data_IF_652022435227
#
_entry.id   IF_652022435227
#
_cell.length_a   1.000
_cell.length_b   1.000
_cell.length_c   1.000
_cell.angle_alpha   90.00
_cell.angle_beta   90.00
_cell.angle_gamma   90.00
#
_symmetry.space_group_name_H-M   'P 1'
#
loop_
_entity.id
_entity.type
_entity.pdbx_description
1 polymer ?
#
# COMPACT_ATOMS: atom_id res chain seq x y z
N UNK A 1 18.57 2.92 1.48
CA UNK A 1 17.87 2.33 1.61
C UNK A 1 17.05 1.64 3.01
N UNK A 2 16.71 1.44 4.06
CA UNK A 2 16.82 0.33 5.22
C UNK A 2 16.23 -1.27 4.59
N UNK A 3 17.38 -2.31 5.01
CA UNK A 3 17.08 -2.98 4.26
C UNK A 3 15.79 -3.80 5.28
N UNK A 4 15.62 -3.55 6.99
CA UNK A 4 14.73 -3.98 7.46
C UNK A 4 13.09 -4.12 6.76
N UNK A 5 13.06 -2.96 6.21
CA UNK A 5 11.47 -2.96 5.41
C UNK A 5 11.37 -3.14 4.16
N UNK A 6 12.75 -3.35 3.31
CA UNK A 6 12.53 -4.97 2.18
C UNK A 6 12.21 -6.22 2.80
N UNK A 7 13.30 -6.48 4.03
CA UNK A 7 12.78 -8.00 4.85
C UNK A 7 11.33 -8.12 4.95
N UNK A 8 10.99 -7.30 5.59
CA UNK A 8 9.62 -7.44 6.25
C UNK A 8 8.19 -7.64 4.80
N UNK A 9 8.41 -6.81 3.45
CA UNK A 9 7.78 -7.09 2.57
C UNK A 9 8.40 -8.21 1.70
N UNK A 10 9.67 -9.09 1.89
CA UNK A 10 10.23 -10.08 1.25
C UNK A 10 9.12 -11.52 1.83
N UNK A 11 8.79 -10.94 3.44
CA UNK A 11 8.54 -11.83 3.91
C UNK A 11 6.70 -11.77 3.73
N UNK A 12 6.34 -10.80 4.07
CA UNK A 12 4.81 -10.54 2.88
C UNK A 12 4.37 -11.36 1.87
N UNK A 13 5.59 -10.95 1.27
CA UNK A 13 5.14 -11.43 -0.58
C UNK A 13 4.94 -12.85 -0.52
N UNK A 14 6.19 -13.48 0.59
CA UNK A 14 5.76 -15.35 0.53
C UNK A 14 4.49 -15.34 1.03
N UNK A 15 3.92 -14.82 2.56
CA UNK A 15 2.98 -15.45 3.07
C UNK A 15 1.80 -15.05 1.80
N UNK A 16 1.82 -13.85 1.24
CA UNK A 16 0.16 -13.94 0.24
C UNK A 16 0.58 -14.69 -1.01
N UNK A 17 2.02 -14.96 -1.66
CA UNK A 17 1.90 -16.01 -2.56
C UNK A 17 1.60 -14.77 -4.44
N UNK A 18 1.92 -15.49 -5.21
CA UNK A 18 1.83 -15.08 -6.35
C UNK A 18 0.85 -14.68 -7.21
N UNK A 19 -0.34 -15.50 -6.57
CA UNK A 19 -1.69 -15.24 -6.77
C UNK A 19 -2.21 -14.10 -5.71
N UNK A 20 -1.95 -13.54 -4.53
CA UNK A 20 -1.93 -12.59 -3.77
C UNK A 20 -1.74 -10.96 -3.98
N UNK A 21 -2.53 -10.42 -3.95
CA UNK A 21 -2.04 -9.17 -3.65
C UNK A 21 -2.41 -8.21 -2.57
N UNK A 22 -1.36 -7.57 -1.72
CA UNK A 22 -1.91 -6.32 -0.42
C UNK A 22 -1.66 -4.97 -1.02
N UNK A 23 -3.09 -4.75 -0.39
CA UNK A 23 -3.22 -3.34 -0.73
C UNK A 23 -3.46 -2.95 0.89
N UNK A 24 -2.41 -1.52 1.39
CA UNK A 24 -1.90 -0.87 2.60
C UNK A 24 -2.00 0.65 2.45
N UNK A 25 -3.51 0.92 2.55
CA UNK A 25 -3.29 2.54 3.01
C UNK A 25 -2.24 3.18 4.01
N UNK A 26 -2.01 4.34 4.05
CA UNK A 26 -1.54 5.21 5.40
C UNK A 26 -2.66 5.86 5.54
N UNK A 27 -2.42 6.39 6.64
CA UNK A 27 -3.94 7.20 7.53
C UNK A 27 -3.68 8.70 6.96
N UNK A 28 -4.54 9.03 6.73
CA UNK A 28 -4.82 10.39 6.72
C UNK A 28 -4.76 11.59 7.66
N UNK A 29 -4.43 12.91 6.96
CA UNK A 29 -4.78 13.63 7.92
C UNK A 29 -5.76 14.13 9.04
N UNK A 30 -5.39 14.44 10.14
CA UNK A 30 -6.81 14.62 10.64
C UNK A 30 -6.54 16.65 11.28
N UNK A 31 -8.08 16.88 10.99
CA UNK A 31 -8.29 18.09 11.26
C UNK A 31 -7.94 18.54 12.76
N UNK A 32 -7.29 19.40 13.74
CA UNK A 32 -7.63 19.59 15.57
C UNK A 32 -8.48 20.75 15.23
N UNK A 33 -8.40 21.68 14.64
CA UNK A 33 -9.33 22.78 14.85
C UNK A 33 -9.22 23.68 13.56
N UNK A 34 -10.10 24.03 12.90
CA UNK A 34 -10.02 25.19 11.35
C UNK A 34 -9.07 24.63 10.64
N UNK A 35 -8.37 25.04 10.57
CA UNK A 35 -7.29 25.42 9.38
C UNK A 35 -5.86 24.71 9.94
N UNK A 36 -6.24 24.12 11.08
CA UNK A 36 -4.68 23.29 11.78
C UNK A 36 -4.76 21.93 11.73
N UNK A 37 -3.84 21.52 11.10
CA UNK A 37 -4.04 19.64 11.77
C UNK A 37 -3.19 19.17 12.85
N UNK A 38 -3.41 18.17 13.21
CA UNK A 38 -2.89 17.23 14.35
C UNK A 38 -0.98 16.61 13.21
N UNK A 39 -0.08 16.63 14.69
CA UNK A 39 0.92 15.96 13.69
C UNK A 39 0.46 14.61 12.78
N UNK A 40 0.81 14.79 11.61
CA UNK A 40 0.45 13.66 10.83
C UNK A 40 1.73 12.62 11.58
N UNK A 41 0.79 11.38 11.73
CA UNK A 41 1.48 10.13 11.76
C UNK A 41 0.37 9.04 10.96
N UNK A 42 2.04 8.26 10.54
CA UNK A 42 1.43 7.03 9.36
C UNK A 42 0.49 5.87 9.96
N UNK A 43 -0.36 5.45 9.17
CA UNK A 43 -0.73 4.16 9.72
C UNK A 43 0.71 3.09 9.91
N UNK A 44 0.23 2.70 11.27
CA UNK A 44 1.35 1.44 11.88
C UNK A 44 1.54 0.56 10.73
N UNK A 45 1.00 0.09 9.86
CA UNK A 45 0.94 -1.08 8.71
C UNK A 45 1.52 -0.68 7.63
N UNK A 46 1.36 0.49 7.37
CA UNK A 46 1.86 1.13 5.89
C UNK A 46 3.43 1.48 6.18
N UNK A 47 3.63 2.22 7.36
CA UNK A 47 5.34 2.19 8.05
C UNK A 47 5.84 1.46 8.42
N UNK A 48 5.46 0.03 9.05
CA UNK A 48 5.91 -0.96 9.38
C UNK A 48 6.88 -1.31 7.87
N UNK A 49 5.95 -1.42 6.68
CA UNK A 49 6.69 -2.04 5.87
C UNK A 49 7.29 -1.37 4.36
N UNK A 50 6.81 0.18 4.87
CA UNK A 50 7.65 1.34 4.03
C UNK A 50 8.62 2.25 4.13
N UNK A 51 8.58 2.48 5.83
CA UNK A 51 9.12 3.67 6.49
C UNK A 51 8.76 4.54 5.88
N UNK A 52 7.91 5.61 4.93
CA UNK A 52 7.58 6.17 4.47
C UNK A 52 6.21 6.89 5.72
N UNK A 53 6.71 8.36 5.48
CA UNK A 53 5.93 9.14 6.47
C UNK A 53 4.82 10.09 6.08
N UNK A 54 4.85 10.17 4.30
CA UNK A 54 3.82 11.29 4.12
C UNK A 54 2.34 10.69 3.78
N UNK A 55 1.49 11.76 4.08
CA UNK A 55 0.10 11.47 3.51
C UNK A 55 -0.26 10.92 2.09
N UNK A 56 -1.70 10.26 2.21
CA UNK A 56 -2.17 10.32 0.72
C UNK A 56 -1.37 9.49 0.00
N UNK A 57 -1.25 8.14 0.62
CA UNK A 57 -0.33 7.13 -0.04
C UNK A 57 -0.92 5.79 0.29
N UNK A 58 -0.56 5.18 -0.97
CA UNK A 58 -1.10 3.55 -0.64
C UNK A 58 0.15 2.89 -1.41
N UNK A 59 0.60 1.76 -0.72
CA UNK A 59 1.35 0.50 -0.87
C UNK A 59 0.86 -0.26 -1.45
N UNK A 60 1.26 -1.08 -2.29
CA UNK A 60 0.57 -2.06 -3.35
C UNK A 60 2.00 -3.01 -3.62
N UNK A 61 1.80 -4.34 -2.42
CA UNK A 61 2.63 -5.56 -2.73
C UNK A 61 2.04 -6.52 -3.88
N UNK A 62 2.44 -6.90 -4.56
CA UNK A 62 2.11 -7.77 -5.82
C UNK A 62 3.12 -9.15 -6.56
N UNK A 63 3.65 -9.94 -5.80
CA UNK A 63 4.21 -10.37 -6.08
C UNK A 63 4.57 -11.32 -7.30
N UNK A 64 5.72 -11.94 -8.07
CA UNK A 64 5.52 -12.46 -9.05
C UNK A 64 5.32 -11.45 -10.50
N UNK A 65 5.22 -10.46 -10.40
CA UNK A 65 5.71 -9.49 -11.40
C UNK A 65 6.79 -9.03 -12.09
N UNK A 66 6.95 -9.01 -13.05
CA UNK A 66 8.45 -9.07 -14.00
C UNK A 66 8.77 -7.00 -13.61
N UNK A 67 7.80 -6.32 -13.81
CA UNK A 67 8.11 -5.06 -13.20
C UNK A 67 8.81 -4.47 -11.61
N UNK A 68 8.49 -5.70 -10.69
CA UNK A 68 8.86 -5.51 -9.80
C UNK A 68 7.73 -5.38 -8.52
N UNK A 69 7.51 -5.82 -7.36
CA UNK A 69 6.58 -6.14 -6.29
C UNK A 69 5.97 -5.18 -5.92
N UNK A 70 6.73 -4.34 -5.57
CA UNK A 70 6.47 -3.28 -4.56
C UNK A 70 5.91 -1.59 -5.18
N UNK A 71 5.25 -1.55 -4.62
CA UNK A 71 4.33 -0.53 -5.81
C UNK A 71 3.73 0.49 -4.54
N UNK A 72 4.11 2.13 -5.25
CA UNK A 72 3.46 3.31 -3.76
C UNK A 72 2.63 3.86 -5.67
N UNK A 73 1.62 4.34 -4.94
CA UNK A 73 1.06 5.35 -5.21
C UNK A 73 0.53 6.23 -4.00
N UNK A 74 0.90 7.71 -4.11
CA UNK A 74 1.08 8.83 -3.54
C UNK A 74 1.06 10.34 -4.13
N UNK A 75 1.17 11.37 -3.89
CA UNK A 75 0.99 12.89 -4.23
C UNK A 75 2.63 13.16 -5.05
N UNK A 76 1.98 13.63 -6.22
CA UNK A 76 2.36 14.26 -6.75
C UNK A 76 3.30 15.51 -6.23
N UNK A 77 4.64 15.50 -6.85
CA UNK A 77 5.37 16.85 -5.79
C UNK A 77 5.15 18.28 -6.43
N UNK A 78 4.84 18.79 -5.10
CA UNK A 78 4.11 19.90 -6.07
C UNK A 78 4.78 21.09 -5.02
N UNK A 79 5.42 22.05 -5.84
CA UNK A 79 6.80 23.38 -4.67
C UNK A 79 5.86 24.27 -4.09
N UNK A 80 4.60 24.41 -4.50
CA UNK A 80 3.66 25.21 -3.95
C UNK A 80 3.08 24.90 -2.58
N UNK A 81 3.05 23.46 -2.65
CA UNK A 81 2.49 22.45 -1.09
C UNK A 81 3.76 22.15 -0.85
N UNK A 82 4.75 22.07 -1.38
CA UNK A 82 6.44 22.13 0.04
C UNK A 82 6.26 23.11 0.48
N UNK A 83 5.75 24.75 0.23
CA UNK A 83 6.00 25.89 1.07
C UNK A 83 5.71 25.62 2.42
N UNK A 84 4.19 24.93 2.53
CA UNK A 84 3.83 24.56 3.60
C UNK A 84 3.15 23.47 4.27
N UNK A 85 3.42 22.44 3.02
CA UNK A 85 3.53 21.37 4.06
C UNK A 85 4.58 20.49 4.19
N UNK A 86 5.98 21.01 4.02
CA UNK A 86 7.42 20.75 3.86
C UNK A 86 8.09 19.77 2.62
N UNK A 87 8.35 18.86 2.59
CA UNK A 87 9.45 18.26 1.74
C UNK A 87 8.43 17.24 1.27
N UNK A 88 8.58 17.42 0.13
CA UNK A 88 7.81 15.88 -0.48
C UNK A 88 8.69 15.31 -1.10
N UNK A 89 9.10 14.08 -0.99
CA UNK A 89 9.47 12.61 -1.99
C UNK A 89 9.27 12.62 -3.35
N UNK A 90 8.03 12.81 -4.27
CA UNK A 90 6.61 12.61 -5.47
C UNK A 90 7.28 11.60 -5.53
N UNK A 91 7.08 11.20 -6.86
CA UNK A 91 7.27 9.86 -7.57
C UNK A 91 8.51 9.46 -7.91
N UNK A 92 9.53 10.47 -7.96
CA UNK A 92 11.45 9.29 -8.51
C UNK A 92 11.98 9.39 -6.85
N UNK A 93 11.08 10.72 -6.07
CA UNK A 93 12.14 10.43 -4.86
C UNK A 93 12.07 9.15 -3.86
N UNK A 94 10.08 8.35 -3.64
CA UNK A 94 10.43 7.49 -3.46
C UNK A 94 11.35 6.03 -4.39
N UNK A 95 11.53 5.99 -5.19
CA UNK A 95 11.83 5.01 -5.88
C UNK A 95 13.37 4.87 -5.37
N UNK A 96 13.67 6.23 -5.33
CA UNK A 96 15.34 6.38 -5.05
C UNK A 96 15.05 5.70 -3.64
N UNK A 97 14.76 6.67 -2.69
CA UNK A 97 14.90 6.64 -0.73
C UNK A 97 14.13 5.61 -0.23
N UNK A 98 13.33 5.12 -1.02
CA UNK A 98 12.14 3.87 -0.11
C UNK A 98 12.54 2.59 -1.41
N UNK A 99 13.20 2.30 -2.51
CA UNK A 99 13.57 1.66 -2.73
C UNK A 99 12.05 1.02 -3.97
N UNK A 100 11.26 1.87 -3.90
CA UNK A 100 10.14 1.61 -4.67
C UNK A 100 9.95 1.00 -6.09
N UNK A 101 9.74 -0.21 -6.22
CA UNK A 101 9.81 -0.56 -8.35
C UNK A 101 8.68 0.66 -8.84
N UNK A 102 7.75 0.44 -8.54
CA UNK A 102 6.99 1.39 -9.60
C UNK A 102 6.01 2.27 -8.49
N UNK A 103 5.95 3.91 -9.19
CA UNK A 103 5.41 4.79 -8.29
C UNK A 103 4.33 5.34 -9.18
N UNK A 104 3.04 5.62 -8.68
CA UNK A 104 2.36 6.40 -9.52
C UNK A 104 1.67 7.66 -8.79
N UNK A 105 0.55 8.48 -9.29
CA UNK A 105 -0.04 9.11 -8.50
C UNK A 105 -1.45 8.76 -7.66
N UNK A 106 -1.84 9.21 -6.22
CA UNK A 106 -2.78 9.15 -5.55
C UNK A 106 -3.97 8.49 -6.76
N UNK A 107 -4.24 9.92 -7.34
CA UNK A 107 -5.03 10.11 -8.18
C UNK A 107 -5.80 8.82 -9.27
N UNK A 108 -4.68 7.96 -9.83
CA UNK A 108 -4.35 7.04 -10.50
C UNK A 108 -4.63 5.91 -10.02
N UNK A 109 -5.03 5.58 -8.43
CA UNK A 109 -5.14 4.45 -7.58
C UNK A 109 -6.06 3.34 -8.44
N UNK A 110 -7.63 3.73 -8.59
CA UNK A 110 -8.27 3.11 -9.10
C UNK A 110 -8.08 2.00 -10.10
N UNK A 111 -7.53 3.21 -11.16
CA UNK A 111 -6.93 2.34 -12.50
C UNK A 111 -6.07 1.61 -12.05
N UNK A 112 -4.68 2.08 -11.34
CA UNK A 112 -3.47 0.81 -11.30
C UNK A 112 -4.54 -0.44 -10.48
N UNK A 113 -5.16 0.04 -8.98
CA UNK A 113 -5.86 -1.76 -9.13
C UNK A 113 -6.11 -2.30 -9.91
N UNK A 114 -7.26 -1.83 -10.54
CA UNK A 114 -7.67 -2.58 -11.95
C UNK A 114 -7.40 -3.70 -12.47
N UNK A 115 -6.03 -2.63 -12.62
CA UNK A 115 -5.13 -3.64 -13.62
C UNK A 115 -4.49 -4.67 -13.13
N UNK A 116 -3.99 -4.19 -12.07
CA UNK A 116 -2.96 -5.27 -10.55
C UNK A 116 -4.00 -6.05 -10.19
N UNK A 117 -5.02 -6.12 -10.05
CA UNK A 117 -6.00 -7.66 -9.61
C UNK A 117 -5.90 -8.06 -10.77
N UNK A 118 -6.05 -8.24 -11.94
CA UNK A 118 -6.28 -9.24 -13.57
C UNK A 118 -4.72 -10.21 -12.83
N UNK A 119 -5.61 -11.36 -13.01
CA UNK A 119 -4.75 -12.50 -12.75
C UNK A 119 -4.34 -12.59 -11.39
N UNK A 120 -5.00 -12.00 -10.36
CA UNK A 120 -4.74 -12.46 -9.08
C UNK A 120 -6.17 -13.19 -8.76
N UNK A 121 -5.82 -14.24 -7.60
CA UNK A 121 -7.08 -14.93 -7.17
C UNK A 121 -7.70 -13.84 -5.55
N UNK A 122 -6.76 -13.91 -4.70
CA UNK A 122 -6.82 -12.95 -3.55
C UNK A 122 -6.29 -11.62 -3.54
N UNK A 123 -7.09 -10.58 -2.60
CA UNK A 123 -6.57 -9.46 -2.08
C UNK A 123 -6.80 -9.07 -0.67
N UNK A 124 -5.57 -9.23 -0.06
CA UNK A 124 -5.34 -8.74 1.14
C UNK A 124 -5.45 -7.39 1.48
N UNK A 125 -6.16 -6.81 2.59
CA UNK A 125 -6.39 -5.85 2.42
C UNK A 125 -7.99 -5.53 4.11
N UNK A 126 -7.60 -4.55 5.08
CA UNK A 126 -8.26 -4.07 6.41
C UNK A 126 -9.18 -3.03 6.02
N UNK A 127 -10.71 -4.01 5.53
CA UNK A 127 -12.03 -3.78 5.40
C UNK A 127 -12.08 -2.72 6.74
N UNK A 128 -12.76 -1.63 6.58
CA UNK A 128 -13.67 -0.73 7.83
C UNK A 128 -13.00 0.25 7.91
N UNK A 129 -11.37 0.50 8.06
CA UNK A 129 -10.89 1.30 8.25
C UNK A 129 -10.80 2.68 7.59
N UNK A 130 -11.28 3.36 6.42
CA UNK A 130 -11.37 4.08 5.58
C UNK A 130 -12.46 3.55 4.23
N UNK A 131 -13.41 4.41 4.76
CA UNK A 131 -14.46 4.36 3.88
C UNK A 131 -14.28 4.62 2.55
N UNK A 132 -13.05 5.58 1.65
CA UNK A 132 -12.87 5.98 0.71
C UNK A 132 -11.76 4.65 -0.02
N UNK A 133 -11.15 4.44 0.73
CA UNK A 133 -10.27 2.93 -0.38
C UNK A 133 -11.30 2.12 0.07
N UNK A 134 -12.37 1.76 0.96
CA UNK A 134 -13.20 0.38 0.45
C UNK A 134 -13.93 0.75 -0.69
N UNK A 135 -14.40 1.82 -1.03
CA UNK A 135 -15.02 2.15 -2.22
C UNK A 135 -14.45 2.29 -3.46
N UNK A 136 -13.20 3.06 -3.35
CA UNK A 136 -12.17 2.42 -4.55
C UNK A 136 -11.80 0.96 -4.60
N UNK A 137 -11.42 0.19 -3.40
CA UNK A 137 -11.21 -1.24 -3.83
C UNK A 137 -12.87 -1.82 -4.61
N UNK A 138 -13.24 -1.55 -3.45
CA UNK A 138 -14.40 -2.53 -4.17
C UNK A 138 -15.35 -1.86 -5.79
N UNK A 139 -15.02 -0.67 -5.80
CA UNK A 139 -15.06 -0.06 -7.57
C UNK A 139 -14.11 -0.94 -8.61
N UNK A 140 -12.62 -0.88 -7.77
CA UNK A 140 -11.72 -1.76 -8.81
C UNK A 140 -12.22 -3.33 -9.00
N UNK A 141 -12.67 -4.20 -7.90
CA UNK A 141 -13.23 -5.46 -8.42
C UNK A 141 -14.21 -5.52 -8.73
N UNK A 142 -15.45 -4.46 -9.40
CA UNK A 142 -16.06 -4.88 -10.24
C UNK A 142 -15.97 -4.07 -11.61
N UNK A 143 -14.48 -3.20 -11.52
CA UNK A 143 -14.31 -2.77 -12.95
C UNK A 143 -14.07 -4.14 -13.66
N UNK A 144 -13.35 -4.58 -13.04
CA UNK A 144 -11.88 -6.20 -12.96
C UNK A 144 -13.79 -7.26 -13.70
N UNK A 145 -14.28 -7.28 -12.84
CA UNK A 145 -15.46 -7.96 -13.24
C UNK A 145 -16.26 -7.72 -14.43
N UNK A 146 -16.25 -6.82 -14.48
CA UNK A 146 -17.21 -6.01 -15.98
C UNK A 146 -16.62 -6.09 -16.80
N UNK A 147 -14.88 -5.76 -17.12
CA UNK A 147 -14.37 -5.97 -18.44
C UNK A 147 -13.87 -7.34 -18.88
N UNK A 148 -13.83 -8.52 -17.97
CA UNK A 148 -13.89 -10.01 -18.21
C UNK A 148 -14.83 -10.22 -19.16
N UNK A 149 -15.11 -10.30 -20.22
CA UNK A 149 -15.94 -10.83 -21.40
C UNK A 149 -16.02 -12.44 -21.36
N UNK A 150 -14.42 -12.51 -21.18
CA UNK A 150 -13.71 -13.96 -22.12
C UNK A 150 -12.95 -14.71 -21.32
N UNK A 151 -13.07 -15.10 -19.99
CA UNK A 151 -12.71 -15.86 -19.35
C UNK A 151 -10.96 -15.45 -19.11
N UNK A 152 -10.93 -15.01 -17.58
CA UNK A 152 -9.55 -14.66 -16.72
C UNK A 152 -9.65 -14.78 -15.35
N UNK A 153 -8.78 -14.69 -14.60
CA UNK A 153 -8.58 -14.85 -13.54
C UNK A 153 -8.76 -13.42 -12.54
N UNK A 154 -9.88 -13.06 -11.98
CA UNK A 154 -10.15 -12.68 -11.34
C UNK A 154 -9.77 -12.26 -9.94
N UNK A 155 -9.84 -11.44 -8.57
CA UNK A 155 -9.81 -11.99 -7.12
C UNK A 155 -11.28 -12.20 -7.48
N UNK A 156 -11.51 -13.62 -6.38
CA UNK A 156 -12.48 -13.97 -5.87
C UNK A 156 -12.57 -14.14 -3.83
N UNK A 157 -11.57 -13.60 -3.55
CA UNK A 157 -11.43 -13.28 -2.06
C UNK A 157 -11.12 -12.02 -1.56
N UNK A 158 -11.27 -11.33 -0.68
CA UNK A 158 -10.78 -10.25 0.53
C UNK A 158 -10.43 -10.86 1.45
N UNK A 159 -9.18 -11.10 1.61
CA UNK A 159 -9.03 -11.78 3.39
C UNK A 159 -8.10 -10.36 4.12
N UNK A 160 -8.61 -10.56 5.26
CA UNK A 160 -7.98 -9.65 6.30
C UNK A 160 -6.55 -9.87 6.39
N UNK A 161 -5.59 -8.75 6.33
CA UNK A 161 -4.68 -8.18 6.15
C UNK A 161 -4.14 -8.43 7.27
N UNK A 162 -4.75 -8.16 8.79
CA UNK A 162 -4.25 -7.82 10.14
C UNK A 162 -3.41 -9.62 10.41
N UNK A 163 -3.85 -10.57 10.55
CA UNK A 163 -3.89 -11.58 11.21
C UNK A 163 -2.09 -11.70 10.49
N UNK A 164 -1.79 -11.84 9.24
CA UNK A 164 -0.24 -11.79 9.00
C UNK A 164 0.65 -10.77 9.06
N UNK A 165 0.16 -9.59 9.29
CA UNK A 165 0.65 -8.49 9.86
C UNK A 165 1.20 -8.82 11.46
N UNK A 166 0.13 -8.94 12.37
CA UNK A 166 0.19 -9.60 13.83
C UNK A 166 1.42 -10.73 13.93
N UNK A 167 1.16 -12.02 12.72
CA UNK A 167 2.09 -13.03 13.24
C UNK A 167 3.42 -12.57 12.57
N UNK A 168 4.03 -11.51 11.81
CA UNK A 168 5.10 -11.25 11.37
C UNK A 168 5.86 -10.49 12.57
N UNK A 169 4.83 -9.60 13.26
CA UNK A 169 5.27 -8.83 14.64
C UNK A 169 5.45 -9.68 15.76
N UNK A 170 4.43 -10.41 15.76
CA UNK A 170 5.12 -11.70 16.91
C UNK A 170 6.37 -12.56 16.91
N UNK A 171 6.61 -13.00 15.56
CA UNK A 171 7.87 -13.40 15.05
C UNK A 171 9.17 -12.48 15.47
N UNK A 172 9.44 -11.34 15.09
CA UNK A 172 10.05 -10.47 15.04
C UNK A 172 10.17 -10.38 16.61
N UNK A 173 9.12 -10.09 17.15
CA UNK A 173 9.46 -9.62 18.96
C UNK A 173 10.12 -11.05 19.21
N UNK A 174 9.56 -12.68 19.04
CA UNK A 174 10.68 -13.28 19.61
C UNK A 174 11.74 -13.52 19.11
N UNK A 175 12.50 -12.84 18.16
CA UNK A 175 13.77 -13.05 18.23
C UNK A 175 14.27 -12.10 19.12
N UNK A 176 13.91 -10.55 19.55
CA UNK A 176 14.41 -10.10 20.42
C UNK A 176 14.65 -10.34 21.57
N UNK A 177 13.88 -11.45 21.91
CA UNK A 177 13.89 -11.75 23.28
C UNK A 177 14.54 -13.39 23.63
N UNK A 178 15.26 -13.64 22.51
CA UNK A 178 16.52 -15.01 22.62
C UNK A 178 18.13 -15.06 22.55
N UNK A 179 18.25 -13.71 22.74
CA UNK A 179 19.54 -12.78 22.35
C UNK A 179 20.20 -12.48 23.86
#
# INVERSE_FOLDING_TARGET
MNKEFEKRRRVLAKMIGKDGIAVIPTAKTRVRSRDTDYPYRPDSDFYYFTGFSEPDAVMILAPGREDGAFIVCLRAKNPVTEIWDGHMEGLNGVKKNFGVDQSFKIQDLETILTSLFLGRQKVFFTLGQDDVMDKALMKSFNDVRAGQRRGGVVPSEIQALEPLVHEMRLKSFFFLCVD
#
